data_IF_703241022907
#
_entry.id   IF_703241022907
#
_cell.length_a   1.000
_cell.length_b   1.000
_cell.length_c   1.000
_cell.angle_alpha   90.00
_cell.angle_beta   90.00
_cell.angle_gamma   90.00
#
_symmetry.space_group_name_H-M   'P 1'
#
loop_
_entity.id
_entity.type
_entity.pdbx_description
1 polymer ?
#
# COMPACT_ATOMS: atom_id res chain seq x y z
N UNK A 1 -25.23 -64.29 74.78
CA UNK A 1 -25.23 -62.83 73.80
C UNK A 1 -24.96 -63.30 72.69
N UNK A 2 -25.91 -63.29 71.58
CA UNK A 2 -25.45 -64.13 70.15
C UNK A 2 -25.22 -62.84 69.71
N UNK A 3 -24.20 -62.55 68.79
CA UNK A 3 -23.89 -61.79 67.54
C UNK A 3 -24.58 -62.22 66.63
N UNK A 4 -25.36 -61.41 65.49
CA UNK A 4 -25.96 -61.84 64.17
C UNK A 4 -24.76 -61.63 63.30
N UNK A 5 -24.57 -62.86 62.82
CA UNK A 5 -23.74 -62.87 61.49
C UNK A 5 -24.53 -62.38 60.39
N UNK A 6 -24.08 -60.90 59.80
CA UNK A 6 -24.11 -60.36 58.70
C UNK A 6 -23.69 -61.50 57.65
N UNK A 7 -24.58 -61.92 56.95
CA UNK A 7 -24.25 -63.07 55.70
C UNK A 7 -23.45 -62.26 54.96
N UNK A 8 -22.13 -62.97 54.15
CA UNK A 8 -21.09 -62.19 53.52
C UNK A 8 -21.57 -61.70 52.13
N UNK A 9 -22.49 -61.97 51.46
CA UNK A 9 -23.44 -61.59 50.20
C UNK A 9 -24.00 -60.11 50.28
N UNK A 10 -24.47 -59.90 51.94
CA UNK A 10 -24.87 -58.25 52.01
C UNK A 10 -23.21 -57.54 51.73
N UNK A 11 -22.68 -57.47 52.63
CA UNK A 11 -21.62 -56.41 52.42
C UNK A 11 -20.41 -57.00 51.33
N UNK A 12 -21.09 -57.46 50.27
CA UNK A 12 -20.18 -57.77 48.49
C UNK A 12 -21.41 -56.31 48.14
N UNK A 13 -22.40 -57.01 47.97
CA UNK A 13 -23.77 -56.01 47.12
C UNK A 13 -23.63 -54.38 47.81
N UNK A 14 -22.69 -54.67 49.05
CA UNK A 14 -23.07 -53.18 49.97
C UNK A 14 -21.73 -51.85 49.00
N UNK A 15 -20.57 -53.17 49.05
CA UNK A 15 -19.03 -52.45 48.71
C UNK A 15 -19.44 -52.17 46.85
N UNK A 16 -20.02 -53.22 46.18
CA UNK A 16 -20.71 -52.99 45.00
C UNK A 16 -21.37 -51.73 44.57
N UNK A 17 -22.15 -51.23 45.59
CA UNK A 17 -23.33 -50.17 45.32
C UNK A 17 -22.70 -48.77 45.73
N UNK A 18 -21.58 -48.71 46.49
CA UNK A 18 -20.74 -47.54 47.09
C UNK A 18 -19.50 -47.53 46.45
N UNK A 19 -19.26 -48.59 45.28
CA UNK A 19 -18.33 -48.18 44.27
C UNK A 19 -19.01 -47.74 43.19
N UNK A 20 -20.22 -48.21 42.97
CA UNK A 20 -20.93 -47.36 41.60
C UNK A 20 -21.15 -45.82 41.67
N UNK A 21 -21.37 -45.58 43.35
CA UNK A 21 -21.69 -44.44 43.76
C UNK A 21 -20.92 -43.27 43.60
N UNK A 22 -19.85 -44.10 43.75
CA UNK A 22 -18.18 -42.74 44.37
C UNK A 22 -18.23 -43.13 42.66
N UNK A 23 -18.11 -44.18 41.42
CA UNK A 23 -17.40 -43.68 40.32
C UNK A 23 -18.89 -42.75 39.78
N UNK A 24 -19.78 -42.75 39.89
CA UNK A 24 -20.97 -41.63 39.54
C UNK A 24 -20.56 -40.23 39.64
N UNK A 25 -20.47 -39.94 41.04
CA UNK A 25 -19.69 -39.01 41.63
C UNK A 25 -18.67 -38.14 40.76
N UNK A 26 -17.75 -38.94 40.25
CA UNK A 26 -16.06 -38.68 39.68
C UNK A 26 -16.55 -38.53 38.44
N UNK A 27 -17.55 -39.31 38.27
CA UNK A 27 -17.56 -38.65 36.48
C UNK A 27 -18.63 -37.39 36.36
N UNK A 28 -19.54 -37.09 37.17
CA UNK A 28 -20.18 -36.28 37.05
C UNK A 28 -19.34 -34.94 37.43
N UNK A 29 -18.48 -34.82 37.93
CA UNK A 29 -17.45 -33.68 38.68
C UNK A 29 -16.91 -33.51 37.75
N UNK A 30 -16.30 -34.86 36.83
CA UNK A 30 -15.33 -34.00 35.78
C UNK A 30 -15.98 -33.86 34.14
N UNK A 31 -17.64 -34.25 34.40
CA UNK A 31 -18.17 -33.64 33.43
C UNK A 31 -18.52 -32.03 33.34
N UNK A 32 -18.99 -32.05 34.85
CA UNK A 32 -19.31 -30.31 35.08
C UNK A 32 -17.62 -29.64 34.58
N UNK A 33 -16.94 -29.48 35.65
CA UNK A 33 -16.10 -29.16 35.16
C UNK A 33 -15.55 -29.01 33.94
N UNK A 34 -15.82 -30.72 32.97
CA UNK A 34 -15.32 -30.19 31.49
C UNK A 34 -16.10 -29.27 30.79
N UNK A 35 -17.04 -29.30 31.44
CA UNK A 35 -19.00 -28.37 30.20
C UNK A 35 -18.50 -26.87 30.66
N UNK A 36 -18.28 -26.59 32.43
CA UNK A 36 -18.14 -25.53 32.24
C UNK A 36 -16.64 -24.68 31.66
N UNK A 37 -15.57 -25.37 31.14
CA UNK A 37 -14.40 -25.25 30.50
C UNK A 37 -14.72 -25.23 28.76
N UNK A 38 -15.99 -25.92 28.41
CA UNK A 38 -16.53 -25.45 27.33
C UNK A 38 -16.94 -24.83 27.22
N UNK A 39 -17.90 -24.51 27.67
CA UNK A 39 -19.24 -23.12 28.01
C UNK A 39 -18.05 -22.04 28.22
N UNK A 40 -17.24 -21.63 28.53
CA UNK A 40 -16.45 -20.46 28.74
C UNK A 40 -16.01 -20.28 27.32
N UNK A 41 -14.95 -21.45 27.30
CA UNK A 41 -14.39 -21.41 25.79
C UNK A 41 -15.35 -21.17 24.71
N UNK A 42 -16.53 -21.11 24.47
CA UNK A 42 -17.89 -20.90 23.49
C UNK A 42 -18.20 -19.50 23.87
N UNK A 43 -18.33 -18.87 24.99
CA UNK A 43 -18.55 -17.86 25.59
C UNK A 43 -17.77 -16.75 24.76
N UNK A 44 -15.75 -16.80 24.62
CA UNK A 44 -15.02 -16.11 24.36
C UNK A 44 -14.92 -15.76 23.18
N UNK A 45 -15.61 -16.87 22.52
CA UNK A 45 -15.67 -17.21 21.06
C UNK A 45 -16.46 -16.22 20.15
N UNK A 46 -17.76 -16.04 21.11
CA UNK A 46 -18.93 -15.29 20.34
C UNK A 46 -18.74 -13.79 20.58
N UNK A 47 -18.30 -13.31 19.57
CA UNK A 47 -18.13 -11.94 19.05
C UNK A 47 -18.12 -10.77 20.08
N UNK A 48 -18.13 -10.73 21.66
CA UNK A 48 -18.55 -9.76 22.26
C UNK A 48 -17.30 -9.01 22.14
N UNK A 49 -16.24 -8.64 21.97
CA UNK A 49 -15.20 -7.87 21.88
C UNK A 49 -15.44 -6.20 21.28
N UNK A 50 -15.09 -5.62 21.17
CA UNK A 50 -14.96 -4.26 20.48
C UNK A 50 -14.16 -3.90 19.67
N UNK A 51 -14.44 -3.74 18.39
CA UNK A 51 -13.80 -3.22 17.44
C UNK A 51 -12.84 -2.26 17.27
N UNK A 52 -12.14 -1.90 17.10
CA UNK A 52 -11.30 -0.63 17.16
C UNK A 52 -9.82 -0.23 15.97
N UNK A 53 -10.44 1.11 15.33
CA UNK A 53 -9.04 1.13 14.48
C UNK A 53 -8.39 2.30 14.80
N UNK A 54 -6.95 1.84 14.59
CA UNK A 54 -5.42 2.79 15.16
C UNK A 54 -5.32 3.14 13.84
N UNK A 55 -5.00 4.65 13.44
CA UNK A 55 -4.02 5.32 12.77
C UNK A 55 -3.08 5.77 13.13
N UNK A 56 -1.73 5.99 12.20
CA UNK A 56 -0.44 6.32 12.26
C UNK A 56 -0.56 7.35 11.01
N UNK A 57 0.38 8.75 10.88
CA UNK A 57 0.64 9.24 10.07
C UNK A 57 2.09 9.96 10.41
N UNK A 58 3.32 9.55 9.32
CA UNK A 58 4.27 10.63 9.27
C UNK A 58 4.94 11.35 8.31
N UNK A 59 5.07 12.18 8.48
CA UNK A 59 5.89 13.05 7.01
C UNK A 59 6.85 12.53 6.58
N UNK A 60 7.40 12.36 4.95
CA UNK A 60 8.40 11.90 5.06
C UNK A 60 8.54 12.89 3.07
N UNK A 61 10.05 12.77 2.57
CA UNK A 61 10.47 13.73 1.14
C UNK A 61 10.81 12.54 0.66
N UNK A 62 10.39 12.85 -0.87
CA UNK A 62 10.66 11.63 -2.02
C UNK A 62 12.13 11.95 -2.10
N UNK A 63 12.97 11.22 -2.13
CA UNK A 63 14.18 10.84 -2.95
C UNK A 63 14.51 10.02 -4.00
N UNK A 64 13.68 10.31 -4.63
CA UNK A 64 13.65 9.73 -5.83
C UNK A 64 13.08 10.13 -7.21
N UNK A 65 13.57 10.70 -7.89
CA UNK A 65 12.35 11.38 -9.25
C UNK A 65 12.51 10.99 -10.84
N UNK A 66 11.72 10.79 -10.99
CA UNK A 66 11.22 10.06 -12.48
C UNK A 66 10.42 11.25 -13.15
N UNK A 67 11.45 11.75 -14.73
CA UNK A 67 10.75 12.48 -15.25
C UNK A 67 11.13 12.15 -16.27
N UNK A 68 9.80 11.75 -17.46
CA UNK A 68 9.83 11.66 -18.75
C UNK A 68 9.21 12.67 -19.70
N UNK A 69 10.17 12.89 -20.71
CA UNK A 69 9.64 14.25 -21.40
C UNK A 69 9.63 13.41 -23.11
N UNK A 70 8.81 13.60 -23.69
CA UNK A 70 8.46 13.16 -25.20
C UNK A 70 8.81 14.63 -26.32
N UNK A 71 9.71 14.12 -27.12
CA UNK A 71 10.07 15.18 -28.11
C UNK A 71 9.42 14.37 -29.36
N UNK A 72 8.59 15.57 -29.85
CA UNK A 72 7.80 14.32 -30.97
C UNK A 72 7.61 15.85 -32.26
N UNK A 73 7.77 15.36 -33.54
CA UNK A 73 7.88 16.71 -34.69
C UNK A 73 7.15 15.58 -35.66
N UNK A 74 6.34 16.26 -36.70
CA UNK A 74 5.79 15.92 -37.89
C UNK A 74 6.81 16.34 -39.11
N UNK A 75 6.80 15.53 -40.38
CA UNK A 75 8.01 16.56 -41.36
C UNK A 75 6.94 15.37 -42.51
N UNK A 76 6.82 15.86 -43.77
CA UNK A 76 6.91 15.40 -44.89
C UNK A 76 7.21 13.72 -45.32
N UNK A 77 8.89 13.36 -44.78
CA UNK A 77 9.22 12.42 -45.23
C UNK A 77 9.68 11.89 -43.35
N UNK A 78 9.66 9.93 -43.32
CA UNK A 78 9.97 9.58 -42.13
C UNK A 78 11.20 9.96 -41.48
N UNK A 79 12.69 10.43 -42.65
CA UNK A 79 13.74 10.51 -42.67
C UNK A 79 14.32 11.80 -42.04
N UNK A 80 13.74 13.03 -42.45
CA UNK A 80 13.50 14.30 -42.12
C UNK A 80 12.85 14.20 -40.57
N UNK A 81 11.93 13.59 -40.43
CA UNK A 81 11.23 13.76 -39.12
C UNK A 81 11.53 12.98 -38.09
N UNK A 82 12.09 11.90 -38.33
CA UNK A 82 13.66 11.28 -37.26
C UNK A 82 14.60 12.60 -36.79
N UNK A 83 15.50 12.81 -38.18
CA UNK A 83 16.32 14.01 -37.87
C UNK A 83 15.75 14.88 -36.94
N UNK A 84 14.93 15.37 -36.96
CA UNK A 84 14.46 16.65 -36.51
C UNK A 84 14.00 16.23 -34.99
N UNK A 85 13.61 15.03 -34.59
CA UNK A 85 13.73 14.60 -33.33
C UNK A 85 14.89 14.44 -32.71
N UNK A 86 15.82 13.55 -33.33
CA UNK A 86 16.99 13.12 -32.92
C UNK A 86 17.89 15.04 -32.30
N UNK A 87 17.74 15.81 -33.28
CA UNK A 87 18.32 17.40 -33.03
C UNK A 87 17.86 18.20 -31.57
N UNK A 88 16.12 17.92 -31.52
CA UNK A 88 15.44 18.41 -30.53
C UNK A 88 15.85 17.51 -29.20
N UNK A 89 16.15 16.30 -29.57
CA UNK A 89 16.40 15.53 -28.37
C UNK A 89 17.45 15.47 -27.75
N UNK A 90 18.60 15.83 -28.78
CA UNK A 90 20.06 16.29 -28.36
C UNK A 90 20.12 17.59 -27.91
N UNK A 91 19.62 19.00 -27.99
CA UNK A 91 18.87 19.76 -27.20
C UNK A 91 18.71 20.35 -26.05
N UNK A 92 17.61 19.23 -25.82
CA UNK A 92 16.82 18.82 -24.73
C UNK A 92 17.61 18.33 -23.52
N UNK A 93 18.73 17.11 -24.09
CA UNK A 93 19.95 16.45 -23.30
C UNK A 93 20.76 17.04 -23.18
N UNK A 94 21.65 18.62 -23.87
CA UNK A 94 21.80 19.69 -23.35
C UNK A 94 20.97 20.36 -22.38
N UNK A 95 20.46 20.72 -22.51
CA UNK A 95 19.77 21.28 -21.44
C UNK A 95 19.31 20.87 -19.84
N UNK A 96 19.10 19.77 -20.22
CA UNK A 96 18.86 19.00 -18.65
C UNK A 96 20.21 18.87 -18.50
N UNK A 97 21.78 18.82 -19.01
CA UNK A 97 23.24 17.93 -18.75
C UNK A 97 23.50 19.48 -18.20
N UNK A 98 23.66 20.79 -18.87
CA UNK A 98 23.79 21.60 -18.27
C UNK A 98 23.02 22.69 -17.34
N UNK A 99 21.79 22.30 -17.33
CA UNK A 99 21.19 22.11 -15.92
C UNK A 99 21.56 21.29 -14.81
N UNK A 100 22.62 20.31 -14.64
CA UNK A 100 23.26 19.92 -13.32
C UNK A 100 22.73 18.34 -13.75
N UNK A 101 21.53 17.96 -14.70
CA UNK A 101 21.67 16.32 -14.23
C UNK A 101 22.56 15.82 -15.19
N UNK A 102 23.30 14.85 -14.59
CA UNK A 102 24.38 13.64 -14.38
C UNK A 102 24.05 13.13 -16.04
N UNK A 103 24.96 12.69 -16.84
CA UNK A 103 24.46 12.61 -18.02
C UNK A 103 23.86 10.72 -17.59
N UNK A 104 24.46 9.83 -17.38
CA UNK A 104 23.99 8.49 -16.88
C UNK A 104 22.74 8.63 -16.13
N UNK A 105 22.13 9.37 -15.94
CA UNK A 105 20.58 9.57 -15.37
C UNK A 105 19.56 9.94 -16.34
N UNK A 106 20.38 9.91 -17.40
CA UNK A 106 19.07 10.59 -18.72
C UNK A 106 19.32 9.15 -19.12
N UNK A 107 18.44 8.47 -19.71
CA UNK A 107 17.89 7.57 -20.46
C UNK A 107 16.87 7.97 -21.66
N UNK A 108 17.37 7.78 -23.39
CA UNK A 108 17.02 7.82 -24.07
C UNK A 108 16.61 6.51 -24.25
N UNK A 109 15.22 6.93 -25.05
CA UNK A 109 13.99 5.93 -25.91
C UNK A 109 14.35 5.33 -26.96
N UNK A 110 13.81 4.57 -27.74
CA UNK A 110 13.61 4.33 -29.29
C UNK A 110 12.92 5.42 -29.68
N UNK A 111 13.08 5.49 -30.77
CA UNK A 111 12.42 6.71 -32.12
C UNK A 111 11.20 5.89 -32.30
N UNK A 112 10.17 6.53 -32.17
CA UNK A 112 8.45 6.25 -32.69
C UNK A 112 8.63 6.66 -33.93
N UNK A 113 7.57 6.00 -34.85
CA UNK A 113 7.64 6.58 -36.23
C UNK A 113 6.06 6.28 -36.63
N UNK A 114 5.15 7.18 -37.11
CA UNK A 114 3.59 7.65 -36.78
C UNK A 114 3.47 8.00 -38.43
N UNK A 115 2.72 7.62 -39.37
CA UNK A 115 2.07 8.11 -40.85
C UNK A 115 0.92 8.60 -40.03
N UNK A 116 0.32 10.14 -40.70
CA UNK A 116 -0.28 10.69 -40.27
C UNK A 116 -0.96 10.45 -41.79
N UNK A 117 -2.48 9.62 -41.82
CA UNK A 117 -3.39 9.85 -43.14
C UNK A 117 -4.39 10.69 -43.61
N UNK A 118 -4.60 11.20 -44.57
CA UNK A 118 -5.79 11.89 -44.80
C UNK A 118 -7.30 10.91 -44.59
N UNK A 119 -7.97 11.62 -43.57
CA UNK A 119 -9.50 11.20 -43.86
C UNK A 119 -10.53 11.51 -44.29
N UNK A 120 -11.65 10.75 -45.00
CA UNK A 120 -12.11 12.01 -45.56
C UNK A 120 -13.97 11.36 -44.94
N UNK A 121 -14.59 12.18 -44.72
CA UNK A 121 -16.20 11.25 -44.21
C UNK A 121 -15.52 10.03 -43.40
N UNK A 122 -14.30 10.19 -42.24
CA UNK A 122 -14.34 9.14 -41.71
C UNK A 122 -13.64 7.54 -41.88
N UNK A 123 -13.12 7.88 -43.46
CA UNK A 123 -12.40 6.67 -43.98
C UNK A 123 -11.05 7.10 -44.45
N UNK A 124 -10.08 6.20 -44.55
CA UNK A 124 -8.88 6.60 -45.00
C UNK A 124 -8.98 6.91 -46.16
N UNK A 125 -8.51 7.56 -47.03
CA UNK A 125 -8.09 7.93 -48.50
C UNK A 125 -6.58 7.20 -48.81
N UNK A 126 -6.27 6.79 -48.16
CA UNK A 126 -4.84 5.96 -48.65
C UNK A 126 -3.78 7.24 -48.57
N UNK A 127 -4.09 8.22 -48.37
CA UNK A 127 -2.75 9.86 -48.64
C UNK A 127 -2.14 9.83 -47.48
N UNK A 128 -0.92 9.85 -47.40
CA UNK A 128 -0.45 10.07 -46.13
C UNK A 128 0.05 11.53 -46.54
N UNK A 129 -0.17 12.21 -45.15
CA UNK A 129 -0.01 13.48 -45.26
C UNK A 129 1.24 14.12 -44.34
N UNK A 130 1.59 13.33 -43.63
CA UNK A 130 3.06 13.46 -42.79
C UNK A 130 3.16 12.31 -42.10
N UNK A 131 4.71 12.58 -41.59
CA UNK A 131 5.09 11.41 -40.65
C UNK A 131 5.43 11.98 -39.51
N UNK A 132 4.62 11.33 -38.11
CA UNK A 132 4.97 11.88 -37.03
C UNK A 132 6.11 11.05 -36.10
N UNK A 133 7.66 11.84 -36.12
CA UNK A 133 8.50 10.84 -35.09
C UNK A 133 8.23 11.33 -33.97
N UNK A 134 8.43 10.66 -33.16
CA UNK A 134 8.58 10.49 -31.16
C UNK A 134 9.89 9.81 -30.70
N UNK A 135 10.31 10.48 -29.78
CA UNK A 135 11.24 10.16 -28.48
C UNK A 135 11.61 10.44 -27.74
N UNK A 136 11.55 9.75 -26.69
CA UNK A 136 11.55 10.25 -25.01
C UNK A 136 12.68 9.89 -24.08
N UNK A 137 12.93 10.88 -23.73
CA UNK A 137 14.17 11.48 -22.81
C UNK A 137 13.82 11.38 -21.01
N UNK A 138 14.47 9.80 -20.60
CA UNK A 138 14.09 9.99 -18.81
C UNK A 138 15.11 10.36 -18.31
N UNK A 139 14.35 11.19 -16.95
CA UNK A 139 15.23 11.49 -16.28
C UNK A 139 15.29 10.83 -14.72
N UNK A 140 16.34 10.12 -14.31
CA UNK A 140 15.76 9.60 -13.03
C UNK A 140 17.17 9.75 -11.92
N UNK A 141 17.18 10.56 -10.71
CA UNK A 141 17.79 10.84 -10.22
C UNK A 141 17.44 11.13 -8.36
N UNK A 142 17.89 11.25 -7.56
CA UNK A 142 17.89 11.38 -6.25
C UNK A 142 17.73 12.67 -5.94
N UNK A 143 18.17 13.95 -6.96
CA UNK A 143 18.06 15.19 -6.34
C UNK A 143 16.55 15.45 -7.18
N UNK A 144 15.81 15.34 -6.21
CA UNK A 144 14.39 15.60 -6.78
C UNK A 144 14.28 17.55 -6.86
N UNK A 145 15.20 17.81 -5.94
CA UNK A 145 15.00 19.73 -6.12
C UNK A 145 15.88 20.23 -7.31
N UNK A 146 16.16 19.48 -8.05
CA UNK A 146 16.83 20.08 -9.06
C UNK A 146 16.02 19.64 -10.54
N UNK A 147 15.34 18.04 -10.02
CA UNK A 147 14.06 18.17 -11.10
C UNK A 147 13.28 18.98 -11.21
N UNK A 148 12.88 19.28 -9.83
CA UNK A 148 11.52 20.26 -9.67
C UNK A 148 11.91 21.35 -10.52
N UNK A 149 12.88 22.68 -10.19
CA UNK A 149 13.18 23.41 -10.84
C UNK A 149 14.01 23.48 -12.11
N UNK A 150 14.44 22.47 -13.18
CA UNK A 150 14.60 22.42 -14.13
C UNK A 150 13.14 22.05 -15.00
N UNK A 151 12.16 21.21 -14.08
CA UNK A 151 10.87 21.48 -14.62
C UNK A 151 10.12 22.43 -14.84
N UNK A 152 10.23 23.68 -13.89
CA UNK A 152 9.61 24.90 -14.13
C UNK A 152 10.39 25.39 -14.93
N UNK A 153 11.59 25.67 -15.17
CA UNK A 153 12.12 26.27 -16.33
C UNK A 153 12.20 25.71 -17.87
N UNK A 154 11.78 24.92 -17.60
CA UNK A 154 11.24 24.04 -19.18
C UNK A 154 11.15 24.58 -20.23
N UNK A 155 9.89 25.61 -19.80
CA UNK A 155 9.53 26.48 -20.72
C UNK A 155 9.94 27.80 -21.71
N UNK A 156 11.20 27.49 -21.42
CA UNK A 156 12.53 28.44 -21.99
C UNK A 156 13.02 27.97 -23.53
N UNK A 157 12.63 26.65 -23.50
CA UNK A 157 13.37 25.34 -24.28
C UNK A 157 12.38 25.51 -25.22
N UNK A 158 11.42 25.38 -24.52
CA UNK A 158 9.73 25.38 -25.58
C UNK A 158 9.90 26.65 -26.62
N UNK A 159 10.13 27.25 -26.20
CA UNK A 159 10.34 29.16 -26.61
C UNK A 159 11.49 28.94 -27.86
N UNK A 160 12.29 28.03 -27.77
CA UNK A 160 13.19 28.29 -29.18
C UNK A 160 12.71 27.76 -30.23
N UNK A 161 11.11 26.83 -29.78
CA UNK A 161 10.45 26.17 -30.68
C UNK A 161 11.00 24.08 -31.11
N UNK A 162 11.09 24.07 -29.86
CA UNK A 162 11.40 22.34 -29.35
C UNK A 162 9.87 22.43 -28.92
N UNK A 163 9.37 21.50 -29.35
CA UNK A 163 8.32 20.92 -28.96
C UNK A 163 8.36 19.39 -28.15
N UNK A 164 8.43 19.40 -26.79
CA UNK A 164 8.42 19.11 -25.77
C UNK A 164 7.20 18.57 -24.94
N UNK A 165 6.60 17.29 -25.17
CA UNK A 165 5.46 16.86 -23.91
C UNK A 165 5.86 16.91 -23.01
N UNK A 166 5.89 17.34 -21.51
CA UNK A 166 6.11 17.86 -20.32
C UNK A 166 4.77 17.44 -19.53
N UNK A 167 4.81 16.04 -18.93
CA UNK A 167 3.54 15.73 -17.85
C UNK A 167 3.95 16.24 -16.41
N UNK A 168 5.28 16.43 -15.93
CA UNK A 168 5.68 16.68 -14.84
C UNK A 168 6.78 15.94 -14.39
N UNK A 169 7.57 15.61 -13.45
CA UNK A 169 8.00 15.02 -12.50
C UNK A 169 7.58 14.49 -11.28
N UNK A 170 8.05 12.72 -11.54
CA UNK A 170 7.50 12.52 -10.52
C UNK A 170 8.32 11.71 -9.64
N UNK A 171 7.67 12.10 -8.11
CA UNK A 171 8.38 11.84 -7.23
C UNK A 171 7.99 10.40 -6.00
N UNK A 172 9.35 9.91 -5.18
CA UNK A 172 8.86 8.56 -5.25
C UNK A 172 9.94 8.47 -3.69
N UNK A 173 9.44 7.95 -2.75
CA UNK A 173 9.86 7.89 -1.59
C UNK A 173 10.46 6.26 -2.47
N UNK A 174 11.60 5.85 -1.21
CA UNK A 174 12.62 4.46 -1.12
C UNK A 174 12.81 3.79 -0.26
N UNK A 175 12.57 4.59 0.90
CA UNK A 175 12.74 4.09 2.16
C UNK A 175 11.53 3.64 2.85
N UNK A 176 10.22 3.44 1.80
CA UNK A 176 9.07 2.75 2.30
C UNK A 176 9.06 1.43 3.20
N UNK A 177 9.86 0.51 2.37
CA UNK A 177 10.01 -0.92 3.94
C UNK A 177 10.47 -0.39 5.32
N UNK A 178 11.25 0.37 5.10
CA UNK A 178 11.50 1.00 6.92
C UNK A 178 10.78 1.37 7.39
N UNK A 179 9.73 2.32 7.27
CA UNK A 179 9.12 3.14 7.64
C UNK A 179 7.95 2.08 8.15
N UNK A 180 7.45 1.40 7.72
CA UNK A 180 6.12 0.15 7.25
C UNK A 180 5.87 -0.04 9.29
N UNK A 181 7.17 -0.54 9.52
CA UNK A 181 7.30 -1.25 10.77
C UNK A 181 6.83 -0.19 12.03
N UNK A 182 7.45 1.16 11.82
CA UNK A 182 7.25 2.06 12.49
C UNK A 182 5.46 2.10 12.54
N UNK A 183 5.26 2.37 11.58
CA UNK A 183 3.75 3.36 11.36
C UNK A 183 3.00 2.20 12.15
N UNK A 184 2.99 0.81 11.63
CA UNK A 184 2.21 -0.10 11.89
C UNK A 184 2.32 -0.04 14.02
N UNK A 185 3.70 0.00 14.60
CA UNK A 185 3.75 -0.03 15.75
C UNK A 185 2.97 0.95 16.54
N UNK A 186 3.53 2.40 15.83
CA UNK A 186 2.10 3.73 16.44
C UNK A 186 0.77 3.67 15.71
N UNK A 187 0.43 2.72 14.79
CA UNK A 187 -1.31 2.48 14.55
C UNK A 187 -1.77 1.57 15.74
N UNK A 188 -0.88 0.84 16.22
CA UNK A 188 -1.46 0.01 17.28
C UNK A 188 -1.30 0.29 18.44
N UNK A 189 -0.09 1.35 19.02
CA UNK A 189 -0.83 2.43 19.73
C UNK A 189 -1.60 2.83 19.93
N UNK A 190 -2.12 3.64 18.96
CA UNK A 190 -3.48 4.58 18.92
C UNK A 190 -4.57 3.48 18.98
N UNK A 191 -4.98 2.49 18.47
CA UNK A 191 -5.79 1.28 18.59
C UNK A 191 -6.20 1.05 20.31
N UNK A 192 -4.91 0.79 20.85
CA UNK A 192 -4.94 -0.12 21.66
C UNK A 192 -5.23 1.40 22.97
N UNK A 193 -4.66 2.06 23.20
CA UNK A 193 -5.23 3.54 23.89
C UNK A 193 -6.63 3.85 23.14
N UNK A 194 -7.59 3.96 22.11
CA UNK A 194 -8.35 4.08 22.14
C UNK A 194 -9.69 3.29 22.29
N UNK A 195 -9.17 1.84 22.27
CA UNK A 195 -10.19 0.61 23.49
C UNK A 195 -10.36 0.84 24.36
N UNK A 196 -9.00 0.92 25.48
CA UNK A 196 -8.81 0.93 26.80
C UNK A 196 -9.69 2.08 26.77
N UNK A 197 -9.65 3.58 26.06
CA UNK A 197 -11.07 5.00 26.29
C UNK A 197 -12.31 4.02 26.52
N UNK A 198 -12.41 3.52 25.42
CA UNK A 198 -13.44 2.65 25.17
C UNK A 198 -14.27 2.21 26.14
N UNK A 199 -14.04 1.12 26.73
CA UNK A 199 -13.97 0.32 28.02
C UNK A 199 -13.80 0.38 28.89
N UNK A 200 -13.16 2.26 29.04
CA UNK A 200 -13.48 2.73 30.56
C UNK A 200 -14.37 3.52 30.66
N UNK A 201 -14.84 4.40 29.48
CA UNK A 201 -15.88 4.39 29.73
C UNK A 201 -17.32 4.57 29.78
N UNK A 202 -17.55 3.02 29.33
CA UNK A 202 -18.74 2.02 29.94
C UNK A 202 -18.51 1.59 31.64
N UNK A 203 -17.12 1.35 32.17
CA UNK A 203 -17.11 0.93 33.83
C UNK A 203 -16.34 -0.44 32.93
N UNK A 204 -16.04 -0.77 31.67
CA UNK A 204 -15.25 -1.92 31.73
C UNK A 204 -13.59 -1.87 31.87
N UNK A 205 -13.38 -3.11 31.63
CA UNK A 205 -11.80 -3.28 30.99
C UNK A 205 -11.68 -4.02 29.60
N UNK A 206 -10.49 -4.25 29.29
CA UNK A 206 -9.68 -4.28 28.02
C UNK A 206 -9.32 -5.76 28.42
N UNK A 207 -9.76 -6.72 27.72
CA UNK A 207 -9.43 -7.79 27.62
C UNK A 207 -8.07 -8.35 26.55
N UNK A 208 -8.43 -9.56 26.22
CA UNK A 208 -7.20 -10.38 25.50
C UNK A 208 -7.12 -9.82 23.89
N UNK A 209 -5.90 -9.48 23.34
CA UNK A 209 -6.16 -9.09 21.30
C UNK A 209 -6.94 -10.39 21.19
N UNK A 210 -8.07 -10.20 20.32
CA UNK A 210 -8.82 -11.55 19.88
C UNK A 210 -8.12 -11.39 17.91
N UNK A 211 -7.89 -10.38 17.75
CA UNK A 211 -7.69 -9.85 16.11
C UNK A 211 -7.08 -9.05 15.83
N UNK A 212 -6.05 -9.27 14.62
CA UNK A 212 -5.49 -7.34 14.23
C UNK A 212 -5.43 -7.58 12.78
N UNK A 213 -5.66 -6.83 12.23
CA UNK A 213 -6.00 -6.63 10.22
C UNK A 213 -5.23 -5.52 10.57
N UNK A 214 -4.16 -5.20 9.42
CA UNK A 214 -3.44 -3.95 9.17
C UNK A 214 -4.37 -3.68 7.93
N UNK A 215 -4.21 -2.10 7.68
CA UNK A 215 -4.88 -2.11 6.26
C UNK A 215 -3.85 -1.73 5.35
N UNK A 216 -3.90 -1.13 3.82
CA UNK A 216 -2.52 -0.93 3.50
C UNK A 216 -2.17 0.63 3.94
N UNK A 217 -1.19 0.63 3.48
CA UNK A 217 -0.24 2.32 3.78
C UNK A 217 -0.42 2.95 2.44
N UNK A 218 -0.81 4.64 3.16
CA UNK A 218 -1.11 5.22 1.93
C UNK A 218 0.17 6.60 1.88
N UNK A 219 0.64 6.93 0.84
CA UNK A 219 1.13 7.58 0.35
C UNK A 219 0.47 9.08 -0.10
N UNK A 220 0.33 10.26 0.10
CA UNK A 220 -0.69 10.94 -0.12
C UNK A 220 0.57 12.77 0.00
N UNK A 221 -0.12 14.11 -0.63
CA UNK A 221 -0.11 15.20 -0.17
C UNK A 221 -0.22 14.96 1.38
N UNK A 222 0.62 16.37 1.87
CA UNK A 222 0.81 16.37 3.57
C UNK A 222 -0.79 17.22 3.62
N UNK A 223 -1.73 17.46 2.87
CA UNK A 223 -2.63 18.18 3.25
C UNK A 223 -3.53 17.21 2.64
N UNK A 224 -3.58 15.90 2.33
CA UNK A 224 -4.64 15.04 1.56
C UNK A 224 -5.91 14.62 2.77
N UNK A 225 -6.94 14.11 2.44
CA UNK A 225 -7.97 13.87 3.23
C UNK A 225 -8.33 12.84 2.48
N UNK A 226 -7.39 12.11 0.79
CA UNK A 226 -8.19 10.80 0.34
C UNK A 226 -7.31 9.71 0.90
N UNK A 227 -8.25 8.66 1.23
CA UNK A 227 -7.90 7.48 1.35
C UNK A 227 -8.69 6.63 0.59
N UNK A 228 -8.10 5.62 0.45
CA UNK A 228 -8.23 4.42 -1.05
C UNK A 228 -7.75 3.00 -0.25
N UNK A 229 -8.99 2.16 -0.08
CA UNK A 229 -9.20 0.46 0.08
C UNK A 229 -8.14 -0.12 0.11
N UNK A 230 -7.45 0.02 -1.51
CA UNK A 230 -6.35 -0.28 -1.80
C UNK A 230 -4.73 0.39 -1.61
N UNK A 231 -5.17 1.09 -1.34
CA UNK A 231 -3.95 2.26 -0.54
C UNK A 231 -3.71 3.09 -2.03
N UNK A 232 -3.28 4.26 -1.45
CA UNK A 232 -2.73 5.48 -2.44
C UNK A 232 -1.51 5.91 -2.57
N UNK A 233 -0.95 5.88 -3.57
CA UNK A 233 0.35 6.57 -4.09
C UNK A 233 0.69 8.24 -4.52
N UNK A 234 0.35 8.72 -4.06
CA UNK A 234 1.20 10.15 -5.23
C UNK A 234 2.43 10.46 -5.14
N UNK A 235 2.33 10.77 -6.57
CA UNK A 235 3.80 10.79 -7.15
C UNK A 235 3.88 12.47 -7.39
N UNK A 236 3.37 13.30 -7.23
CA UNK A 236 3.01 14.70 -8.08
C UNK A 236 3.96 15.73 -6.89
N UNK A 237 3.60 15.06 -5.96
CA UNK A 237 4.60 16.21 -4.77
C UNK A 237 5.96 15.51 -4.43
N UNK A 238 7.11 16.82 -3.64
CA UNK A 238 8.13 16.06 -3.21
C UNK A 238 7.83 15.72 -1.48
N UNK A 239 7.22 16.39 -0.96
CA UNK A 239 6.81 16.55 0.40
C UNK A 239 5.31 15.51 0.30
N UNK A 240 5.18 14.66 1.49
CA UNK A 240 4.40 13.39 1.38
C UNK A 240 4.20 12.82 2.96
N UNK A 241 2.75 12.50 2.97
CA UNK A 241 2.54 12.09 3.96
C UNK A 241 2.30 10.19 3.99
N UNK A 242 2.71 9.53 5.12
CA UNK A 242 2.51 8.46 4.59
C UNK A 242 1.27 7.90 6.11
N UNK A 243 0.78 7.24 6.06
CA UNK A 243 -0.20 6.63 6.45
C UNK A 243 -0.94 5.40 6.75
#
# INVERSE_FOLDING_TARGET
>A
MSQPNESPIITVERRKAVTIIVSAVIIALALGVGLTQVGTGFATRAGNGITVTGSAKTSAVADNAVWTLSVSLSSPTVGAAVKKVDADVAALSSYLTQGGIAADALTLGAVSTYANEEYVNGNSTGRILSYRASRDVTVRTSDVQLVSKLSQGIGSLLGTGINVNNYGPQYYISNLPELRPELMSEAMKDAKLRAESLTKAVGGSLGSLANVKAGPIQITTPDSTMTADYGAYDTSTINKTVS
#
